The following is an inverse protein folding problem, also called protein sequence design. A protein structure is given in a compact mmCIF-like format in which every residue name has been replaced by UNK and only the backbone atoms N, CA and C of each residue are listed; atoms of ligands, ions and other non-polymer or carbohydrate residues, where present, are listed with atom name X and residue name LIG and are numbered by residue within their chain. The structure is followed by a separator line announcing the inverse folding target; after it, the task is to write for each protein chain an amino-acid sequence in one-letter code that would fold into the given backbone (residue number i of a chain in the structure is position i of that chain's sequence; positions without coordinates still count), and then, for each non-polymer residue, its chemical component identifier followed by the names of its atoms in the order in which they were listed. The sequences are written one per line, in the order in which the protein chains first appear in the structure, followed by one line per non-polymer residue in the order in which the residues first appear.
data_IF_177650497508
#
_entry.id   IF_177650497508
#
_cell.length_a   1.000
_cell.length_b   1.000
_cell.length_c   1.000
_cell.angle_alpha   90.00
_cell.angle_beta   90.00
_cell.angle_gamma   90.00
#
_symmetry.space_group_name_H-M   'P 1'
#
loop_
_entity.id
_entity.type
_entity.pdbx_description
1 polymer ?
#
# COMPACT_ATOMS: atom_id res chain seq x y z
N UNK A 1 4.34 8.07 -12.65
CA UNK A 1 3.69 6.62 -11.95
C UNK A 1 2.73 6.88 -11.20
N UNK A 2 1.83 5.38 -11.46
CA UNK A 2 0.53 5.10 -10.58
C UNK A 2 1.34 4.12 -8.86
N UNK A 3 0.37 4.49 -7.74
CA UNK A 3 0.41 3.93 -6.55
C UNK A 3 -0.71 3.15 -5.99
N UNK A 4 -0.60 2.39 -5.52
CA UNK A 4 -1.69 2.38 -4.75
C UNK A 4 -1.07 2.17 -3.33
N UNK A 5 -2.67 2.04 -1.97
CA UNK A 5 -2.27 1.86 -0.50
C UNK A 5 -2.98 1.29 0.18
N UNK A 6 -2.62 -0.27 0.10
CA UNK A 6 -3.29 -1.15 1.30
C UNK A 6 -2.94 -0.75 2.55
N UNK A 7 -4.00 -0.78 3.50
CA UNK A 7 -4.16 -0.69 5.25
C UNK A 7 -5.02 -1.05 5.63
N UNK A 8 -5.74 -1.20 6.97
CA UNK A 8 -6.71 -1.23 7.98
C UNK A 8 -7.21 -0.12 7.60
N UNK A 9 -8.60 -0.20 7.98
CA UNK A 9 -9.30 1.31 8.22
C UNK A 9 -8.99 1.75 9.74
N UNK A 10 -8.17 1.58 10.69
CA UNK A 10 -7.62 2.15 11.62
C UNK A 10 -6.37 3.58 11.46
N UNK A 11 -5.82 2.95 10.38
CA UNK A 11 -4.89 3.75 9.49
C UNK A 11 -5.03 4.81 8.11
N UNK A 12 -6.29 5.21 7.75
CA UNK A 12 -6.89 6.01 7.46
C UNK A 12 -6.16 7.42 7.11
N UNK A 13 -5.97 8.52 8.26
CA UNK A 13 -5.69 9.42 8.45
C UNK A 13 -3.91 9.25 7.99
N UNK A 14 -3.75 8.16 8.27
CA UNK A 14 -2.07 7.87 7.68
C UNK A 14 -2.26 7.76 6.34
N UNK A 15 -3.18 6.93 5.17
CA UNK A 15 -3.11 6.40 3.81
C UNK A 15 -3.54 7.97 3.91
N UNK A 16 -4.23 8.71 4.07
CA UNK A 16 -4.30 10.40 3.07
C UNK A 16 -3.84 11.28 3.47
N UNK A 17 -2.53 11.22 4.50
CA UNK A 17 -1.09 11.87 4.68
C UNK A 17 -0.59 11.28 3.78
N UNK A 18 0.19 9.76 3.20
CA UNK A 18 0.75 9.39 2.01
C UNK A 18 0.23 9.73 0.72
N UNK A 19 -1.14 9.30 0.65
CA UNK A 19 -1.59 9.69 -0.45
C UNK A 19 -1.54 10.99 -1.00
N UNK A 20 -1.30 12.14 0.13
CA UNK A 20 -1.28 13.95 -0.43
C UNK A 20 0.20 13.33 -0.73
N UNK A 21 0.95 13.63 -0.09
CA UNK A 21 2.22 13.87 -0.22
C UNK A 21 2.53 13.09 -1.44
N UNK A 22 2.26 11.93 -2.15
CA UNK A 22 2.80 11.08 -3.08
C UNK A 22 2.25 11.65 -4.69
N UNK A 23 0.96 11.98 -4.35
CA UNK A 23 -0.14 12.92 -5.23
C UNK A 23 0.52 14.69 -5.59
N UNK A 24 0.97 15.27 -4.41
CA UNK A 24 2.18 16.22 -4.96
C UNK A 24 3.43 16.09 -5.18
N UNK A 25 4.00 14.90 -5.03
CA UNK A 25 5.46 14.47 -5.49
C UNK A 25 4.76 14.21 -7.48
N UNK A 26 4.19 14.11 -8.13
CA UNK A 26 3.74 13.92 -9.00
C UNK A 26 3.06 12.73 -9.24
N UNK A 27 2.47 11.56 -8.07
CA UNK A 27 2.30 10.04 -8.33
C UNK A 27 0.84 10.52 -8.66
N UNK A 28 0.40 8.88 -9.40
CA UNK A 28 -1.32 8.85 -9.39
C UNK A 28 -2.11 7.95 -8.44
N UNK A 29 -2.56 8.20 -7.75
CA UNK A 29 -3.49 6.85 -7.00
C UNK A 29 -4.69 6.65 -7.37
N UNK A 30 -4.43 4.94 -7.96
CA UNK A 30 -5.70 4.31 -8.45
C UNK A 30 -6.61 4.03 -8.01
N UNK A 31 -6.55 4.18 -7.12
CA UNK A 31 -8.11 4.20 -6.37
C UNK A 31 -8.02 4.61 -4.54
N UNK A 32 -8.95 5.46 -3.97
CA UNK A 32 -8.76 5.59 -2.74
C UNK A 32 -10.25 5.11 -1.88
N UNK A 33 -9.46 4.13 -1.94
CA UNK A 33 -10.54 3.36 -1.02
C UNK A 33 -11.17 4.07 0.63
N UNK A 34 -10.24 5.29 0.84
CA UNK A 34 -10.36 5.82 2.45
C UNK A 34 -12.22 6.39 2.43
N UNK A 35 -12.37 6.56 0.72
CA UNK A 35 -13.33 7.27 0.61
C UNK A 35 -14.55 6.64 0.49
N UNK A 36 -14.67 5.20 1.15
CA UNK A 36 -16.03 4.27 0.96
C UNK A 36 -16.49 4.64 2.16
N UNK A 37 -17.75 4.89 2.05
CA UNK A 37 -18.44 5.49 3.35
C UNK A 37 -19.77 4.36 3.21
N UNK A 38 -20.20 4.34 4.85
CA UNK A 38 -21.88 3.48 4.73
C UNK A 38 -22.14 2.27 3.48
N UNK A 39 -21.18 1.41 3.31
CA UNK A 39 -21.50 0.09 2.40
C UNK A 39 -23.00 -0.49 3.45
N UNK A 40 -23.84 -0.94 2.52
CA UNK A 40 -24.97 -1.54 3.21
C UNK A 40 -25.31 -2.98 2.53
N UNK A 41 -24.32 -3.28 1.28
CA UNK A 41 -25.19 -4.31 0.49
C UNK A 41 -23.94 -5.20 0.33
N UNK A 42 -24.19 -6.60 -0.19
CA UNK A 42 -23.38 -7.16 -0.77
C UNK A 42 -22.73 -7.19 -2.15
N UNK A 43 -23.40 -6.39 -2.73
CA UNK A 43 -23.14 -5.73 -4.19
C UNK A 43 -22.09 -4.72 -4.23
N UNK A 44 -22.21 -3.31 -2.85
CA UNK A 44 -21.55 -2.74 -3.30
C UNK A 44 -19.99 -3.14 -2.58
N UNK A 45 -19.92 -4.32 -1.53
CA UNK A 45 -19.08 -4.86 -1.27
C UNK A 45 -17.84 -5.29 -2.25
N UNK A 46 -18.78 -6.76 -3.39
CA UNK A 46 -18.40 -6.94 -4.57
C UNK A 46 -17.74 -5.83 -5.74
N UNK A 47 -18.49 -4.77 -5.85
CA UNK A 47 -18.05 -3.90 -6.98
C UNK A 47 -16.23 -2.59 -5.68
N UNK A 48 -16.26 -2.91 -4.69
CA UNK A 48 -15.56 -2.14 -4.05
C UNK A 48 -14.24 -3.33 -4.52
N UNK A 49 -14.73 -4.44 -3.77
CA UNK A 49 -13.46 -5.74 -4.21
C UNK A 49 -13.11 -5.51 -5.87
N UNK A 50 -13.91 -5.46 -6.62
CA UNK A 50 -13.48 -5.32 -8.08
C UNK A 50 -12.41 -3.92 -8.28
N UNK A 51 -12.83 -3.29 -7.76
CA UNK A 51 -11.68 -1.97 -7.86
C UNK A 51 -10.65 -1.84 -7.35
N UNK A 52 -10.44 -2.49 -5.83
CA UNK A 52 -9.56 -2.64 -5.18
C UNK A 52 -8.44 -3.59 -6.24
N UNK A 53 -9.19 -4.88 -6.38
CA UNK A 53 -8.20 -5.86 -7.64
C UNK A 53 -7.61 -4.87 -8.60
N UNK A 54 -8.62 -3.82 -9.42
CA UNK A 54 -8.19 -3.72 -10.90
C UNK A 54 -7.12 -2.84 -10.11
N UNK A 55 -7.27 -1.89 -8.85
CA UNK A 55 -6.56 -0.40 -8.41
C UNK A 55 -5.08 -1.20 -8.28
N UNK A 56 -4.86 -2.43 -7.31
CA UNK A 56 -3.64 -2.42 -7.33
C UNK A 56 -2.70 -3.35 -8.77
N UNK A 57 -3.66 -3.65 -9.70
CA UNK A 57 -3.00 -4.63 -11.03
C UNK A 57 -2.75 -3.38 -11.75
N UNK A 58 -3.24 -2.19 -11.76
CA UNK A 58 -2.65 -0.68 -12.34
C UNK A 58 -1.69 -0.03 -11.84
N UNK A 59 -1.47 0.09 -10.47
CA UNK A 59 -0.39 0.60 -9.94
C UNK A 59 0.76 -0.28 -10.22
N UNK A 60 1.67 0.65 -10.79
CA UNK A 60 3.19 0.61 -10.80
C UNK A 60 3.95 -0.51 -9.28
N UNK A 61 4.05 0.74 -8.02
CA UNK A 61 3.95 0.39 -7.46
C UNK A 61 2.81 0.80 -5.85
N UNK A 62 3.10 -0.07 -5.33
CA UNK A 62 1.97 -0.63 -3.71
C UNK A 62 2.54 -0.73 -2.67
N UNK A 63 1.87 0.23 -2.01
CA UNK A 63 2.25 0.50 -0.48
C UNK A 63 1.57 0.18 0.54
N UNK A 64 2.38 -0.71 1.30
CA UNK A 64 1.11 -1.37 2.60
C UNK A 64 1.54 -0.88 3.78
N UNK A 65 0.46 -0.21 4.68
CA UNK A 65 0.98 0.19 6.11
C UNK A 65 0.67 -0.67 6.82
N UNK A 66 1.56 -0.93 8.12
CA UNK A 66 0.92 -1.92 8.93
C UNK A 66 0.49 -0.61 9.91
N UNK A 67 -0.30 -1.15 11.28
CA UNK A 67 -1.07 -2.68 11.07
C UNK A 67 -2.01 -2.56 10.07
N UNK A 68 -2.08 -3.84 9.10
CA UNK A 68 -3.17 -4.17 7.80
C UNK A 68 -3.96 -5.06 8.45
N UNK A 69 -5.26 -4.96 7.45
CA UNK A 69 -6.03 -5.67 7.59
C UNK A 69 -5.75 -7.26 6.87
N UNK A 70 -6.93 -7.63 6.80
CA UNK A 70 -7.31 -9.37 5.96
C UNK A 70 -7.20 -8.72 4.28
N UNK A 71 -8.05 -7.68 4.53
CA UNK A 71 -7.87 -7.01 2.57
C UNK A 71 -6.66 -7.08 2.24
N UNK A 72 -5.86 -5.79 3.22
CA UNK A 72 -4.91 -5.49 2.87
C UNK A 72 -3.28 -6.44 2.40
N UNK A 73 -3.56 -7.88 3.03
CA UNK A 73 -2.84 -8.77 2.83
C UNK A 73 -3.31 -9.65 1.58
N UNK A 74 -4.52 -9.82 1.08
CA UNK A 74 -4.90 -10.50 -0.55
C UNK A 74 -4.38 -9.24 -0.95
N UNK A 75 -4.72 -7.70 -1.19
CA UNK A 75 -4.04 -6.89 -2.13
C UNK A 75 -2.32 -7.06 -2.01
N UNK A 76 -1.79 -7.45 -1.21
CA UNK A 76 -0.21 -7.63 -0.94
C UNK A 76 -0.08 -8.75 -2.00
N UNK A 77 -0.95 -10.22 -1.53
CA UNK A 77 -0.49 -11.06 -2.59
C UNK A 77 -1.08 -10.60 -3.68
N UNK A 78 -1.80 -9.89 -4.28
CA UNK A 78 -2.28 -9.84 -5.80
C UNK A 78 -0.91 -8.77 -6.23
N UNK A 79 -0.39 -7.98 -5.36
CA UNK A 79 0.74 -7.14 -6.01
C UNK A 79 1.56 -8.12 -6.57
N UNK A 80 2.12 -9.09 -5.10
CA UNK A 80 3.64 -9.99 -5.40
C UNK A 80 3.25 -10.75 -6.76
N UNK A 81 1.91 -11.50 -6.92
CA UNK A 81 1.94 -12.09 -7.83
C UNK A 81 1.25 -11.33 -9.44
N UNK A 82 1.66 -10.08 -9.52
CA UNK A 82 1.62 -9.34 -10.44
C UNK A 82 3.40 -8.78 -11.07
N UNK A 83 4.31 -9.35 -9.95
CA UNK A 83 5.36 -8.80 -9.81
C UNK A 83 5.35 -7.22 -9.79
N UNK A 84 4.54 -6.38 -8.69
CA UNK A 84 4.59 -5.40 -8.32
C UNK A 84 5.86 -4.67 -7.39
N UNK A 85 6.62 -3.47 -7.87
CA UNK A 85 7.53 -2.85 -6.57
C UNK A 85 6.55 -2.84 -5.34
N UNK A 86 6.91 -3.14 -4.07
CA UNK A 86 6.37 -3.49 -3.02
C UNK A 86 6.95 -2.50 -1.93
N UNK A 87 6.56 -1.65 -0.93
CA UNK A 87 6.65 -0.55 -0.40
C UNK A 87 6.15 -1.07 1.25
N UNK A 88 6.23 -1.90 1.89
CA UNK A 88 5.82 -2.31 3.51
C UNK A 88 6.47 -1.43 4.50
N UNK A 89 5.55 -1.04 4.67
CA UNK A 89 6.03 0.60 5.90
C UNK A 89 5.23 -0.31 7.23
N UNK A 90 6.20 -0.13 8.72
CA UNK A 90 5.94 -0.05 9.43
C UNK A 90 6.47 1.20 10.41
N UNK A 91 5.82 1.54 11.68
CA UNK A 91 6.40 2.22 12.81
C UNK A 91 7.53 1.72 13.54
N UNK A 92 7.64 0.58 13.64
CA UNK A 92 8.71 0.01 14.27
C UNK A 92 8.83 -1.81 13.85
N UNK A 93 9.86 -2.32 14.37
CA UNK A 93 10.43 -3.61 13.99
C UNK A 93 9.41 -4.72 13.74
N UNK A 94 8.27 -4.91 14.06
CA UNK A 94 7.26 -5.49 13.97
C UNK A 94 7.54 -6.69 12.86
N UNK A 95 7.69 -5.70 11.49
CA UNK A 95 8.07 -6.91 10.00
C UNK A 95 9.18 -7.52 10.38
N UNK A 96 9.83 -7.56 11.54
CA UNK A 96 10.91 -8.96 11.83
C UNK A 96 10.94 -9.40 12.58
N UNK A 97 9.41 -9.55 13.53
CA UNK A 97 9.35 -10.11 15.02
C UNK A 97 9.03 -11.63 14.22
N UNK A 98 9.85 -12.08 14.48
CA UNK A 98 10.06 -14.29 14.03
C UNK A 98 8.09 -14.72 14.92
N UNK A 99 7.77 -14.54 15.35
CA UNK A 99 6.36 -14.68 16.03
C UNK A 99 5.23 -14.41 14.86
N UNK A 100 5.31 -13.21 14.77
CA UNK A 100 4.59 -12.69 14.54
C UNK A 100 4.24 -11.94 12.58
N UNK A 101 5.71 -11.94 12.20
CA UNK A 101 5.87 -11.52 10.64
C UNK A 101 4.98 -12.95 9.81
N UNK A 102 4.63 -11.87 8.16
CA UNK A 102 4.66 -13.02 7.38
C UNK A 102 5.43 -13.13 6.78
N UNK A 103 5.38 -14.41 6.45
CA UNK A 103 6.90 -15.09 5.06
C UNK A 103 6.98 -14.07 3.98
N UNK A 104 5.70 -13.55 3.48
CA UNK A 104 5.93 -13.11 2.30
C UNK A 104 6.47 -11.74 2.73
N UNK A 105 6.51 -11.29 3.67
CA UNK A 105 7.06 -9.94 4.33
C UNK A 105 8.92 -10.18 3.90
N UNK A 106 9.07 -11.07 3.79
CA UNK A 106 10.60 -11.23 3.83
C UNK A 106 10.84 -11.57 2.53
N UNK A 107 10.14 -11.01 1.39
CA UNK A 107 10.53 -11.65 0.14
C UNK A 107 11.32 -11.07 -0.78
N UNK A 108 12.47 -10.72 -1.31
CA UNK A 108 13.10 -9.61 -2.32
C UNK A 108 12.76 -7.91 -2.71
N UNK A 109 11.49 -8.81 -3.51
CA UNK A 109 10.74 -7.44 -4.09
C UNK A 109 9.92 -6.90 -3.01
N UNK A 110 10.14 -6.68 -1.39
CA UNK A 110 9.21 -6.09 -0.62
C UNK A 110 10.58 -5.26 -0.10
N UNK A 111 10.29 -3.87 -0.38
CA UNK A 111 10.72 -2.78 0.32
C UNK A 111 10.38 -2.40 1.61
N UNK A 112 11.24 -2.98 2.58
CA UNK A 112 10.71 -2.73 3.84
C UNK A 112 11.38 -1.25 4.40
N UNK A 113 10.32 -0.36 5.00
CA UNK A 113 10.24 0.99 5.38
C UNK A 113 9.73 1.26 7.12
N UNK A 114 10.99 1.44 7.71
CA UNK A 114 10.73 1.30 9.19
C UNK A 114 10.87 2.85 9.55
N UNK A 115 10.44 3.27 10.35
CA UNK A 115 10.57 4.82 10.95
C UNK A 115 8.95 5.35 10.44
N UNK A 116 9.06 6.62 10.31
CA UNK A 116 7.95 7.83 10.15
C UNK A 116 7.63 7.58 8.52
N UNK A 117 6.30 8.21 8.44
CA UNK A 117 5.88 8.48 7.10
C UNK A 117 6.60 9.26 6.33
N UNK A 118 7.33 10.15 6.70
CA UNK A 118 8.00 11.22 6.11
C UNK A 118 8.98 10.50 5.32
N UNK A 119 9.85 9.45 6.27
CA UNK A 119 10.82 8.64 5.19
C UNK A 119 10.25 7.73 4.16
N UNK A 120 9.27 7.30 4.52
CA UNK A 120 8.77 6.04 3.58
C UNK A 120 8.46 7.09 2.72
N UNK A 121 7.60 8.32 2.30
CA UNK A 121 7.11 9.17 1.17
C UNK A 121 8.55 9.52 0.44
N UNK A 122 10.17 9.96 1.29
CA UNK A 122 10.78 10.21 0.67
C UNK A 122 11.93 8.61 0.15
N UNK A 123 11.65 7.87 0.52
CA UNK A 123 12.31 6.86 -0.45
C UNK A 123 11.68 6.74 -1.59
N UNK A 124 10.25 5.91 -1.35
CA UNK A 124 9.50 6.19 -2.34
C UNK A 124 9.86 7.27 -3.30
N UNK A 125 9.62 8.60 -3.40
CA UNK A 125 10.05 9.71 -4.26
C UNK A 125 11.86 9.28 -5.12
N UNK A 126 12.70 9.17 -4.29
CA UNK A 126 14.27 8.90 -4.40
C UNK A 126 14.09 7.76 -5.56
N UNK A 127 13.19 6.76 -4.81
CA UNK A 127 13.65 5.15 -5.69
C UNK A 127 12.93 5.43 -7.28
N UNK A 128 11.46 5.69 -7.16
CA UNK A 128 10.50 6.00 -8.21
C UNK A 128 10.91 7.23 -9.29
N UNK A 129 11.88 7.93 -8.73
CA UNK A 129 12.36 9.22 -9.55
C UNK A 129 13.95 8.87 -10.23
N UNK A 130 14.73 8.03 -9.32
CA UNK A 130 15.95 7.53 -10.10
C UNK A 130 16.11 6.82 -11.15
N UNK A 131 14.88 6.45 -11.69
CA UNK A 131 14.71 5.41 -12.37
C UNK A 131 14.24 5.98 -13.71
N UNK A 132 13.97 7.57 -13.91
CA UNK A 132 14.09 8.17 -14.93
C UNK A 132 15.13 9.16 -15.41
N UNK A 133 16.09 8.69 -14.74
CA UNK A 133 17.36 9.38 -15.75
C UNK A 133 18.44 8.36 -16.22
#
# INVERSE_FOLDING_TARGET
MKFYIASSFKNIEKVRYVSKILKEKGFTHTYDWTLNENITTLEELKEIGQKETNAVIEADFVVVLLPAGKGSHVELGIAIGNSKKIYLYSSDNEVDNLETTSTFYQLSEINKCIGTLDELVNIIDVNEKSFLS
#
